data_IF_388374940125
#
_entry.id   IF_388374940125
#
_cell.length_a   1.000
_cell.length_b   1.000
_cell.length_c   1.000
_cell.angle_alpha   90.00
_cell.angle_beta   90.00
_cell.angle_gamma   90.00
#
_symmetry.space_group_name_H-M   'P 1'
#
loop_
_entity.id
_entity.type
_entity.pdbx_description
1 polymer ?
#
# COMPACT_ATOMS: atom_id res chain seq x y z
N UNK A 1 34.92 -7.55 -1.00
CA UNK A 1 34.79 -8.31 -1.87
C UNK A 1 34.78 -6.69 -3.57
N UNK A 2 35.70 -7.57 -3.94
CA UNK A 2 35.24 -6.17 -5.39
C UNK A 2 34.22 -6.77 -6.17
N UNK A 3 32.99 -6.11 -6.64
CA UNK A 3 31.97 -6.49 -7.27
C UNK A 3 32.43 -5.46 -8.94
N UNK A 4 32.91 -6.80 -9.74
CA UNK A 4 33.28 -7.14 -11.08
C UNK A 4 31.77 -5.77 -12.03
N UNK A 5 30.32 -5.95 -11.42
CA UNK A 5 29.45 -5.48 -12.00
C UNK A 5 29.35 -3.82 -11.51
N UNK A 6 28.85 -2.81 -12.42
CA UNK A 6 28.22 -1.82 -11.75
C UNK A 6 27.07 -2.03 -11.58
N UNK A 7 26.27 -2.80 -12.18
CA UNK A 7 24.84 -2.80 -11.76
C UNK A 7 24.30 -3.92 -10.62
N UNK A 8 23.48 -3.15 -9.80
CA UNK A 8 23.36 -3.61 -8.63
C UNK A 8 22.16 -4.98 -9.07
N UNK A 9 21.45 -6.00 -9.07
CA UNK A 9 20.61 -6.69 -9.49
C UNK A 9 19.28 -6.12 -8.72
N UNK A 10 18.18 -6.22 -8.87
CA UNK A 10 16.81 -6.09 -7.63
C UNK A 10 16.23 -7.77 -7.15
N UNK A 11 15.42 -7.25 -6.00
CA UNK A 11 14.53 -8.27 -5.65
C UNK A 11 13.38 -8.15 -6.40
N UNK A 12 12.51 -9.12 -6.80
CA UNK A 12 11.24 -9.06 -7.70
C UNK A 12 10.51 -10.12 -6.82
N UNK A 13 9.32 -10.05 -6.44
CA UNK A 13 8.17 -10.79 -6.16
C UNK A 13 7.92 -11.67 -7.47
N UNK A 14 6.95 -12.87 -7.05
CA UNK A 14 6.13 -13.43 -8.47
C UNK A 14 5.08 -12.61 -9.05
N UNK A 15 4.42 -13.04 -10.26
CA UNK A 15 3.63 -12.00 -10.76
C UNK A 15 2.10 -12.20 -10.08
N UNK A 16 1.42 -11.83 -9.34
CA UNK A 16 0.23 -11.73 -8.63
C UNK A 16 -0.68 -10.88 -9.68
N UNK A 17 -2.46 -11.14 -9.57
CA UNK A 17 -3.22 -10.97 -9.44
C UNK A 17 -4.34 -10.19 -8.72
N UNK A 18 -3.84 -8.67 -8.38
CA UNK A 18 -4.91 -8.66 -7.19
C UNK A 18 -6.34 -8.43 -7.56
N UNK A 19 -6.89 -8.53 -6.70
CA UNK A 19 -8.57 -8.47 -6.71
C UNK A 19 -9.04 -7.24 -6.45
N UNK A 20 -10.36 -6.57 -6.98
CA UNK A 20 -11.13 -5.44 -6.90
C UNK A 20 -12.27 -6.03 -5.87
N UNK A 21 -11.65 -4.88 -4.74
CA UNK A 21 -13.08 -5.11 -3.73
C UNK A 21 -13.67 -4.43 -3.02
N UNK A 22 -13.57 -3.49 -3.91
CA UNK A 22 -14.78 -2.14 -4.09
C UNK A 22 -15.37 -1.39 -4.95
N UNK A 23 -15.68 -2.55 -5.68
CA UNK A 23 -16.93 -2.49 -6.95
C UNK A 23 -18.38 -2.30 -6.18
N UNK A 24 -18.59 -2.49 -5.18
CA UNK A 24 -19.89 -2.10 -4.22
C UNK A 24 -19.48 -0.89 -3.25
N UNK A 25 -18.18 -0.08 -3.44
CA UNK A 25 -17.76 0.84 -2.38
C UNK A 25 -18.92 2.21 -3.00
N UNK A 26 -19.33 2.49 -1.42
CA UNK A 26 -20.24 4.03 -2.36
C UNK A 26 -19.72 5.32 -1.06
N UNK A 27 -19.77 6.12 -1.82
CA UNK A 27 -19.42 7.87 -1.45
C UNK A 27 -21.07 8.75 -1.37
N UNK A 28 -21.92 8.95 0.01
CA UNK A 28 -22.87 9.76 -0.19
C UNK A 28 -24.31 8.86 -0.69
N UNK A 29 -23.89 8.01 -0.68
CA UNK A 29 -25.36 6.70 -1.84
C UNK A 29 -24.93 6.93 -3.41
N UNK A 30 -23.69 7.05 -3.60
CA UNK A 30 -23.59 6.99 -4.82
C UNK A 30 -22.31 6.16 -5.11
N UNK A 31 -21.86 5.09 -6.51
CA UNK A 31 -20.65 4.18 -6.40
C UNK A 31 -19.56 4.78 -6.80
N UNK A 32 -18.40 4.33 -5.60
CA UNK A 32 -17.27 4.88 -6.63
C UNK A 32 -16.44 4.59 -8.31
N UNK A 33 -15.02 5.54 -8.59
CA UNK A 33 -14.42 5.13 -9.33
C UNK A 33 -14.34 3.77 -9.40
N UNK A 34 -14.43 2.63 -8.52
CA UNK A 34 -14.13 1.18 -8.48
C UNK A 34 -15.02 0.21 -8.95
N UNK A 35 -16.00 0.97 -9.62
CA UNK A 35 -17.15 0.44 -10.04
C UNK A 35 -16.99 0.72 -11.59
N UNK A 36 -17.67 -0.76 -12.47
CA UNK A 36 -17.32 -0.51 -13.77
C UNK A 36 -18.03 0.43 -14.57
N UNK A 37 -19.28 0.32 -14.42
CA UNK A 37 -20.22 1.45 -14.85
C UNK A 37 -20.00 2.90 -14.57
N UNK A 38 -19.54 3.02 -13.87
CA UNK A 38 -19.34 4.26 -13.18
C UNK A 38 -17.69 4.61 -13.91
N UNK A 39 -16.85 3.39 -13.61
CA UNK A 39 -15.56 4.07 -14.52
C UNK A 39 -15.55 4.17 -15.84
N UNK A 40 -16.75 3.41 -16.79
CA UNK A 40 -17.05 3.13 -18.36
C UNK A 40 -17.42 5.22 -18.66
N UNK A 41 -18.09 5.51 -17.65
CA UNK A 41 -19.34 6.74 -17.65
C UNK A 41 -17.66 8.14 -17.53
N UNK A 42 -17.11 7.85 -17.02
CA UNK A 42 -15.56 8.71 -16.90
C UNK A 42 -14.49 8.55 -17.62
N UNK A 43 -14.88 7.11 -19.03
CA UNK A 43 -14.04 7.38 -20.01
C UNK A 43 -12.63 6.11 -19.52
N UNK A 44 -13.32 5.36 -18.59
CA UNK A 44 -11.69 4.37 -17.80
C UNK A 44 -12.23 2.91 -18.93
N UNK A 45 -11.61 1.96 -18.71
CA UNK A 45 -12.01 0.54 -19.57
C UNK A 45 -12.35 -0.46 -18.30
N UNK A 46 -12.42 0.00 -16.85
CA UNK A 46 -12.91 -0.73 -15.77
C UNK A 46 -12.53 -0.59 -14.79
N UNK A 47 -13.14 -0.66 -13.82
CA UNK A 47 -13.18 -0.05 -12.26
C UNK A 47 -11.54 -0.20 -11.65
N UNK A 48 -10.76 1.01 -11.52
CA UNK A 48 -9.44 0.30 -11.25
C UNK A 48 -9.15 -0.05 -9.65
N UNK A 49 -8.30 -0.90 -9.61
CA UNK A 49 -8.17 -1.32 -8.16
C UNK A 49 -7.85 -0.74 -7.47
N UNK A 50 -8.20 -0.39 -6.12
CA UNK A 50 -7.44 0.69 -4.92
C UNK A 50 -5.82 0.49 -4.75
N UNK A 51 -5.46 1.44 -4.68
CA UNK A 51 -3.77 1.68 -4.46
C UNK A 51 -2.82 0.92 -3.87
N UNK A 52 -3.46 1.17 -2.45
CA UNK A 52 -3.47 -0.12 -1.27
C UNK A 52 -3.33 -1.07 -1.55
N UNK A 53 -4.64 -1.78 -2.37
CA UNK A 53 -3.95 -3.20 -2.57
C UNK A 53 -2.71 -3.73 -3.56
N UNK A 54 -1.93 -2.70 -3.97
CA UNK A 54 -0.75 -3.25 -4.38
C UNK A 54 0.76 -3.54 -3.33
N UNK A 55 0.28 -2.80 -1.73
CA UNK A 55 1.47 -2.79 -1.42
C UNK A 55 1.59 -4.26 -0.46
N UNK A 56 1.05 -5.26 -0.60
CA UNK A 56 1.03 -6.45 -0.19
C UNK A 56 1.75 -7.24 -0.60
N UNK A 57 2.21 -7.03 -2.25
CA UNK A 57 3.32 -7.61 -2.84
C UNK A 57 4.44 -7.08 -2.23
N UNK A 58 4.90 -5.98 -1.62
CA UNK A 58 6.09 -5.80 -0.85
C UNK A 58 6.62 -6.25 0.54
N UNK A 59 5.54 -6.62 1.31
CA UNK A 59 5.79 -7.14 2.33
C UNK A 59 6.93 -7.90 2.62
N UNK A 60 6.61 -9.38 1.48
CA UNK A 60 7.88 -10.19 1.34
C UNK A 60 8.73 -9.89 1.45
N UNK A 61 8.99 -8.85 0.29
CA UNK A 61 10.13 -8.01 0.02
C UNK A 61 11.21 -7.14 0.78
N UNK A 62 10.25 -6.68 1.37
CA UNK A 62 10.77 -5.92 2.63
C UNK A 62 10.76 -6.30 3.82
N UNK A 63 10.00 -7.46 4.27
CA UNK A 63 10.26 -8.68 5.43
C UNK A 63 11.60 -9.15 5.02
N UNK A 64 12.11 -9.44 4.02
CA UNK A 64 13.22 -10.40 3.44
C UNK A 64 14.90 -9.11 3.64
N UNK A 65 14.21 -7.67 3.79
CA UNK A 65 15.66 -7.07 3.57
C UNK A 65 15.77 -6.64 4.99
N UNK A 66 14.29 -5.84 5.72
CA UNK A 66 14.33 -5.50 7.14
C UNK A 66 14.17 -6.16 8.19
N UNK A 67 13.49 -7.26 8.08
CA UNK A 67 13.11 -8.08 8.91
C UNK A 67 11.26 -7.65 9.61
N UNK A 68 11.45 -7.59 10.94
CA UNK A 68 10.94 -7.32 11.53
C UNK A 68 10.27 -6.25 11.78
N UNK A 69 11.20 -5.36 11.66
CA UNK A 69 11.30 -3.62 12.03
C UNK A 69 10.19 -3.06 10.78
N UNK A 70 10.15 -3.91 9.68
CA UNK A 70 8.96 -3.38 8.20
C UNK A 70 7.71 -3.42 9.00
N UNK A 71 7.51 -4.37 10.06
CA UNK A 71 5.86 -4.56 10.68
C UNK A 71 5.70 -3.58 11.62
N UNK A 72 6.77 -2.95 11.75
CA UNK A 72 7.00 -1.89 13.47
C UNK A 72 6.76 -0.81 13.35
N UNK A 73 7.88 -0.42 12.18
CA UNK A 73 7.98 0.61 12.00
C UNK A 73 7.86 1.53 10.04
N UNK A 74 7.70 0.45 9.10
CA UNK A 74 7.78 0.55 8.14
C UNK A 74 6.89 1.62 6.83
N UNK A 75 7.15 2.17 6.38
CA UNK A 75 6.65 3.55 5.18
C UNK A 75 6.76 3.08 4.03
N UNK A 76 6.09 3.08 3.29
CA UNK A 76 5.52 3.14 1.35
C UNK A 76 5.15 4.54 1.56
N UNK A 77 5.98 5.12 0.75
CA UNK A 77 5.51 6.76 -0.32
C UNK A 77 5.65 6.02 -1.44
N UNK A 78 4.55 6.32 -2.33
CA UNK A 78 4.58 5.76 -3.54
C UNK A 78 3.78 7.10 -4.54
N UNK A 79 3.68 6.92 -5.96
CA UNK A 79 3.10 7.24 -6.59
C UNK A 79 2.94 6.43 -8.13
N UNK A 80 1.33 6.78 -8.11
CA UNK A 80 0.67 5.66 -8.76
C UNK A 80 0.67 6.28 -10.69
N UNK A 81 1.35 4.80 -11.80
CA UNK A 81 1.51 6.24 -12.63
C UNK A 81 0.15 5.35 -13.89
N UNK A 82 0.31 3.96 -13.72
CA UNK A 82 -1.60 3.47 -14.12
C UNK A 82 -1.76 2.90 -13.23
N UNK A 83 -3.12 2.77 -14.02
CA UNK A 83 -4.31 2.03 -12.87
C UNK A 83 -4.12 0.35 -13.57
N UNK A 84 -4.52 -0.10 -12.50
CA UNK A 84 -4.45 -2.05 -12.53
C UNK A 84 -6.04 -2.20 -12.50
N UNK A 85 -6.44 -3.29 -13.44
CA UNK A 85 -8.33 -3.44 -13.42
C UNK A 85 -7.83 -5.42 -13.01
N UNK A 86 -9.07 -5.32 -13.02
CA UNK A 86 -9.25 -7.18 -12.22
C UNK A 86 -8.56 -7.93 -13.24
N UNK A 87 -7.94 -9.35 -13.43
CA UNK A 87 -7.43 -10.15 -13.50
C UNK A 87 -5.82 -10.09 -14.32
N UNK A 88 -5.53 -8.63 -14.08
CA UNK A 88 -4.42 -7.89 -14.71
C UNK A 88 -3.49 -8.71 -13.49
N UNK A 89 -2.18 -8.67 -14.11
CA UNK A 89 -0.94 -9.58 -13.29
C UNK A 89 -0.09 -8.03 -13.12
N UNK A 90 0.36 -8.13 -11.95
CA UNK A 90 1.19 -7.25 -11.70
C UNK A 90 2.39 -7.76 -10.77
N UNK A 91 3.85 -7.39 -10.76
CA UNK A 91 5.04 -7.38 -10.00
C UNK A 91 5.44 -6.65 -9.55
N UNK A 92 5.60 -6.77 -7.83
CA UNK A 92 6.53 -5.53 -7.23
C UNK A 92 8.05 -5.71 -7.36
N UNK A 93 8.84 -4.94 -7.12
CA UNK A 93 10.24 -5.17 -7.16
C UNK A 93 10.71 -3.96 -6.10
N UNK A 94 11.75 -4.23 -5.57
CA UNK A 94 12.85 -3.72 -4.47
C UNK A 94 14.23 -3.38 -4.91
N UNK A 95 14.72 -2.43 -4.96
CA UNK A 95 16.25 -2.18 -5.16
C UNK A 95 16.72 -3.16 -4.38
N UNK A 96 18.30 -3.47 -4.37
CA UNK A 96 19.17 -4.24 -3.39
C UNK A 96 19.46 -2.92 -2.84
N UNK A 97 19.52 -3.14 -1.12
CA UNK A 97 20.39 -1.82 -0.85
C UNK A 97 21.88 -2.41 -0.19
N UNK A 98 22.45 -1.63 0.16
CA UNK A 98 24.05 -1.77 0.65
C UNK A 98 23.11 -2.82 1.96
N UNK A 99 24.41 -3.57 2.26
CA UNK A 99 23.93 -3.98 3.94
C UNK A 99 23.97 -2.60 5.55
N UNK A 100 22.39 -2.92 6.27
CA UNK A 100 22.15 -2.01 6.95
C UNK A 100 21.48 -0.53 6.76
N UNK A 101 21.23 -0.60 5.26
CA UNK A 101 20.32 0.63 4.67
C UNK A 101 19.10 0.72 5.43
N UNK A 102 18.46 1.57 5.63
CA UNK A 102 16.85 1.79 5.79
C UNK A 102 15.84 2.03 5.31
N UNK A 103 16.40 2.72 3.97
CA UNK A 103 15.50 2.92 2.93
C UNK A 103 16.37 2.43 1.74
N UNK A 104 14.89 2.16 0.50
CA UNK A 104 14.72 1.37 -0.71
C UNK A 104 13.72 1.87 -1.55
N UNK A 105 14.34 2.09 -2.94
CA UNK A 105 13.36 2.05 -4.20
C UNK A 105 12.45 0.62 -4.36
N UNK A 106 11.27 1.10 -4.23
CA UNK A 106 10.50 0.68 -5.26
C UNK A 106 9.46 1.00 -6.65
N UNK A 107 9.32 -0.23 -6.73
CA UNK A 107 8.12 0.06 -8.01
C UNK A 107 7.45 -1.36 -8.36
N UNK A 108 6.65 -1.51 -8.75
CA UNK A 108 5.67 -2.51 -9.64
C UNK A 108 5.37 -2.13 -11.41
N UNK A 109 5.08 -3.41 -11.76
CA UNK A 109 4.98 -3.25 -13.38
C UNK A 109 4.23 -4.30 -13.61
N UNK A 110 3.24 -4.14 -14.48
CA UNK A 110 2.28 -5.28 -15.25
C UNK A 110 2.81 -6.38 -15.79
N UNK A 111 2.60 -7.72 -16.15
CA UNK A 111 2.96 -8.52 -16.82
C UNK A 111 3.91 -7.86 -18.31
N UNK A 112 3.33 -6.95 -18.84
CA UNK A 112 3.80 -6.44 -20.04
C UNK A 112 4.77 -5.24 -20.05
N UNK A 113 5.36 -5.12 -18.63
CA UNK A 113 6.37 -4.09 -18.51
C UNK A 113 5.42 -3.02 -18.21
N UNK A 114 4.05 -2.28 -18.39
CA UNK A 114 3.58 -1.30 -18.01
C UNK A 114 3.71 -0.84 -16.86
N UNK A 115 4.45 0.42 -16.16
CA UNK A 115 4.68 0.84 -15.02
C UNK A 115 3.05 0.80 -13.99
N UNK A 116 2.95 0.17 -12.75
CA UNK A 116 1.98 0.33 -12.44
C UNK A 116 2.40 1.82 -11.12
N UNK A 117 2.94 1.60 -10.68
CA UNK A 117 3.65 2.34 -9.78
C UNK A 117 5.30 2.64 -9.24
N UNK A 118 5.58 3.78 -9.15
CA UNK A 118 6.81 4.25 -8.33
C UNK A 118 7.20 4.60 -6.95
N UNK A 119 8.41 4.02 -6.40
CA UNK A 119 8.17 4.49 -4.50
C UNK A 119 9.48 4.04 -3.96
N UNK A 120 9.32 4.73 -2.39
CA UNK A 120 10.34 4.29 -1.78
C UNK A 120 9.67 3.69 -0.25
N UNK A 121 10.44 2.79 -0.13
CA UNK A 121 10.06 1.99 1.40
C UNK A 121 11.47 2.63 2.36
N UNK A 122 11.28 2.56 3.60
CA UNK A 122 11.80 2.52 4.86
C UNK A 122 11.11 2.14 5.98
N UNK A 123 12.42 2.12 7.64
CA UNK A 123 12.02 1.42 8.59
C UNK A 123 12.89 2.42 9.40
N UNK A 124 12.69 2.48 10.81
CA UNK A 124 12.69 3.19 11.67
C UNK A 124 12.59 4.95 11.52
N UNK A 125 13.52 5.89 12.16
CA UNK A 125 13.45 6.73 11.96
C UNK A 125 13.99 7.29 10.20
N UNK A 126 12.52 7.79 9.26
CA UNK A 126 13.21 8.04 8.48
C UNK A 126 12.80 9.49 7.96
N UNK A 127 12.42 9.98 8.82
CA UNK A 127 11.90 11.77 8.74
C UNK A 127 12.64 12.40 7.27
N UNK A 128 13.86 12.52 7.14
CA UNK A 128 14.71 13.32 6.53
C UNK A 128 14.94 12.51 5.41
N UNK A 129 14.53 11.05 5.25
CA UNK A 129 15.07 10.13 3.81
C UNK A 129 14.16 10.93 2.82
N UNK A 130 14.47 10.82 1.35
CA UNK A 130 13.88 11.02 0.10
C UNK A 130 13.23 10.12 -0.54
N UNK A 131 11.62 10.36 0.48
CA UNK A 131 10.61 9.67 0.19
C UNK A 131 10.05 10.09 -1.30
N UNK A 132 9.61 9.46 -2.31
CA UNK A 132 9.02 9.21 -3.17
C UNK A 132 8.12 10.98 -3.29
N UNK A 133 7.23 10.61 -2.55
CA UNK A 133 6.35 12.23 -2.65
C UNK A 133 6.98 13.15 -1.86
N UNK A 134 7.22 13.22 -0.91
CA UNK A 134 8.48 14.53 -0.53
C UNK A 134 9.27 14.98 -2.21
N UNK A 135 9.56 14.72 -2.74
CA UNK A 135 10.53 14.96 -3.93
C UNK A 135 9.69 15.22 -4.93
N UNK A 136 8.63 14.64 -5.10
CA UNK A 136 7.55 15.01 -5.88
C UNK A 136 6.65 16.73 -5.29
N UNK A 137 6.27 16.28 -4.24
CA UNK A 137 5.81 17.97 -3.73
C UNK A 137 6.83 18.92 -3.94
N UNK A 138 8.38 18.87 -3.84
CA UNK A 138 9.57 19.78 -3.84
C UNK A 138 9.59 20.22 -4.89
N UNK A 139 8.64 19.21 -6.29
CA UNK A 139 9.19 20.27 -7.52
C UNK A 139 8.13 20.78 -8.07
N UNK A 140 6.75 20.71 -7.38
CA UNK A 140 5.73 21.54 -7.50
C UNK A 140 5.50 23.06 -7.19
N UNK A 141 5.43 24.17 -8.12
CA UNK A 141 4.81 25.56 -7.78
C UNK A 141 3.96 25.28 -5.84
N UNK A 142 4.27 26.09 -5.21
CA UNK A 142 3.42 26.55 -4.25
C UNK A 142 2.26 26.73 -4.18
N UNK A 143 1.47 26.13 -3.73
CA UNK A 143 0.34 26.14 -3.34
C UNK A 143 -0.20 27.85 -2.90
N UNK A 144 -1.10 27.98 -3.49
CA UNK A 144 -1.21 30.16 -2.95
C UNK A 144 -2.78 30.22 -2.79
N UNK A 145 -3.49 28.85 -3.10
CA UNK A 145 -4.77 29.32 -2.57
C UNK A 145 -5.35 27.50 -2.72
N UNK A 146 -5.30 27.24 -1.25
CA UNK A 146 -5.55 25.73 -0.80
C UNK A 146 -7.07 25.78 -0.73
N UNK A 147 -8.09 24.84 -1.26
CA UNK A 147 -9.71 25.03 -1.42
C UNK A 147 -9.95 24.00 -0.52
N UNK A 148 -9.70 22.54 -0.86
CA UNK A 148 -9.82 21.52 0.14
C UNK A 148 -8.27 21.22 0.74
N UNK A 149 -8.82 20.68 2.26
CA UNK A 149 -7.48 20.82 3.66
C UNK A 149 -6.97 21.87 3.48
N UNK A 150 -7.94 22.47 3.40
CA UNK A 150 -6.92 24.26 3.61
C UNK A 150 -6.98 24.72 4.82
N UNK A 151 -7.23 23.78 6.01
CA UNK A 151 -7.17 24.40 6.82
C UNK A 151 -6.22 22.84 8.25
N UNK A 152 -6.09 22.08 7.37
CA UNK A 152 -4.79 21.11 7.66
C UNK A 152 -3.41 21.75 7.61
N UNK A 153 -2.68 20.80 8.58
CA UNK A 153 -1.36 21.51 8.91
C UNK A 153 -0.29 20.37 8.66
N UNK A 154 0.98 20.69 7.97
CA UNK A 154 1.43 18.69 8.14
C UNK A 154 2.10 18.76 9.60
N UNK A 155 1.63 16.96 10.20
CA UNK A 155 1.97 16.61 10.88
C UNK A 155 0.67 17.20 12.11
N UNK A 156 -0.42 17.21 11.58
CA UNK A 156 -1.70 17.82 12.84
C UNK A 156 -1.99 16.44 13.18
N UNK A 157 -2.37 16.77 14.53
CA UNK A 157 -2.81 15.67 15.28
C UNK A 157 -4.28 15.59 15.74
N UNK A 158 -5.30 14.65 15.98
CA UNK A 158 -6.47 14.13 16.21
C UNK A 158 -6.66 15.16 17.60
N UNK A 159 -7.92 15.70 17.45
CA UNK A 159 -7.71 16.50 19.34
C UNK A 159 -7.48 15.98 20.81
N UNK A 160 -7.63 14.23 20.31
CA UNK A 160 -6.94 12.85 21.32
C UNK A 160 -6.79 12.03 20.76
N UNK A 161 -6.08 11.29 21.89
CA UNK A 161 -5.42 9.96 20.96
C UNK A 161 -7.00 8.79 20.75
N UNK A 162 -6.99 8.23 19.90
CA UNK A 162 -8.10 7.55 19.05
C UNK A 162 -7.57 5.93 19.36
N UNK A 163 -8.35 4.78 20.07
CA UNK A 163 -8.02 3.82 20.04
C UNK A 163 -9.02 3.01 18.23
N UNK A 164 -8.03 2.80 18.17
CA UNK A 164 -8.92 2.00 17.08
C UNK A 164 -8.51 0.51 16.69
N UNK A 165 -9.49 -0.48 15.92
CA UNK A 165 -9.13 -2.15 15.99
C UNK A 165 -10.26 -2.13 14.47
N UNK A 166 -9.37 -3.57 14.11
CA UNK A 166 -10.20 -4.12 13.26
C UNK A 166 -10.83 -5.47 13.56
N UNK A 167 -11.97 -5.76 13.23
CA UNK A 167 -12.18 -7.15 14.14
C UNK A 167 -12.02 -7.74 12.41
N UNK A 168 -12.03 -9.38 12.71
CA UNK A 168 -11.51 -9.99 11.11
C UNK A 168 -13.00 -9.73 10.17
N UNK A 169 -13.73 -10.08 11.63
CA UNK A 169 -15.48 -10.41 10.75
C UNK A 169 -16.62 -8.98 10.47
N UNK A 170 -15.62 -8.47 10.87
CA UNK A 170 -16.10 -6.54 11.39
C UNK A 170 -16.38 -6.34 9.67
N UNK A 171 -17.49 -5.66 9.23
CA UNK A 171 -17.73 -5.22 8.36
C UNK A 171 -17.35 -3.75 8.16
N UNK A 172 -16.56 -3.25 7.05
CA UNK A 172 -15.82 -1.89 7.49
C UNK A 172 -16.36 -0.72 6.84
N UNK A 173 -17.71 -1.37 6.38
CA UNK A 173 -19.06 -0.49 6.16
C UNK A 173 -19.00 0.20 4.62
N UNK A 174 -19.78 1.43 4.16
CA UNK A 174 -19.70 1.47 2.31
C UNK A 174 -18.62 1.97 1.60
N UNK A 175 -17.60 2.62 2.86
CA UNK A 175 -16.24 2.99 2.32
C UNK A 175 -15.13 2.01 2.08
N UNK A 176 -15.67 0.64 2.46
CA UNK A 176 -14.63 -0.64 2.06
C UNK A 176 -15.97 -1.55 2.62
N UNK A 177 -16.42 -2.34 1.48
CA UNK A 177 -17.48 -3.40 1.87
C UNK A 177 -17.12 -4.95 2.06
N UNK A 178 -16.41 -4.83 2.53
CA UNK A 178 -15.58 -6.25 3.25
C UNK A 178 -15.24 -6.40 4.36
N UNK A 179 -15.10 -7.73 4.83
CA UNK A 179 -14.71 -8.09 6.20
C UNK A 179 -13.18 -7.81 5.76
N UNK A 180 -12.16 -7.90 7.08
CA UNK A 180 -10.81 -8.57 6.75
C UNK A 180 -10.53 -9.86 6.55
N UNK A 181 -11.50 -10.61 7.22
CA UNK A 181 -11.63 -12.21 6.31
C UNK A 181 -11.24 -12.24 5.26
N UNK A 182 -12.89 -11.71 4.48
CA UNK A 182 -12.90 -11.56 3.24
C UNK A 182 -12.08 -11.15 2.09
N UNK A 183 -10.89 -9.88 2.99
CA UNK A 183 -9.56 -9.41 2.22
C UNK A 183 -9.03 -10.59 2.40
N UNK A 184 -8.26 -11.34 3.66
CA UNK A 184 -7.45 -12.29 3.17
C UNK A 184 -7.50 -13.88 3.14
N UNK A 185 -9.07 -13.64 2.26
CA UNK A 185 -9.40 -14.85 0.99
C UNK A 185 -8.47 -14.75 -0.19
N UNK A 186 -8.06 -13.30 -0.43
CA UNK A 186 -8.42 -12.85 -1.78
C UNK A 186 -6.77 -11.84 -1.76
N UNK A 187 -5.73 -11.84 -0.52
CA UNK A 187 -4.45 -11.18 -0.26
C UNK A 187 -3.74 -11.66 -1.49
N UNK A 188 -3.01 -10.63 -1.73
CA UNK A 188 -2.11 -11.14 -3.49
C UNK A 188 -0.58 -11.61 -2.50
N UNK A 189 -0.29 -11.09 -1.47
CA UNK A 189 0.58 -11.72 -0.77
C UNK A 189 0.52 -12.32 0.88
N UNK A 190 0.05 -13.71 1.04
CA UNK A 190 -0.70 -14.20 2.55
C UNK A 190 0.31 -14.22 3.04
N UNK A 191 0.10 -13.69 4.31
CA UNK A 191 1.44 -14.46 6.08
C UNK A 191 0.24 -14.97 6.83
N UNK A 192 1.25 -15.91 6.79
CA UNK A 192 0.41 -16.76 8.66
C UNK A 192 0.21 -15.78 9.46
N UNK A 193 0.92 -14.49 9.71
CA UNK A 193 0.89 -13.54 10.77
C UNK A 193 -0.90 -12.70 10.78
N UNK A 194 -1.28 -12.87 9.62
CA UNK A 194 -2.39 -12.48 9.47
C UNK A 194 -3.11 -13.07 10.21
N UNK A 195 -3.44 -14.65 10.13
CA UNK A 195 -5.20 -15.22 10.85
C UNK A 195 -4.54 -15.04 12.72
N UNK A 196 -5.95 -15.86 13.07
CA UNK A 196 -5.86 -15.65 14.11
C UNK A 196 -5.29 -17.13 15.16
N UNK A 197 -4.89 -18.09 14.15
CA UNK A 197 -4.05 -19.38 14.09
C UNK A 197 -2.88 -19.00 14.06
N UNK A 198 -2.03 -18.35 13.03
CA UNK A 198 -0.57 -18.18 12.96
C UNK A 198 -0.03 -17.02 13.80
N UNK A 199 -1.00 -15.96 14.06
CA UNK A 199 -0.81 -14.80 14.50
C UNK A 199 -0.26 -14.94 16.50
N UNK A 200 -0.68 -15.64 16.49
CA UNK A 200 -0.10 -16.80 18.05
C UNK A 200 1.04 -16.83 17.91
N UNK A 201 2.24 -17.26 16.79
CA UNK A 201 3.18 -17.44 16.59
C UNK A 201 4.07 -16.42 16.01
N UNK A 202 3.74 -15.14 15.92
CA UNK A 202 4.45 -13.97 15.37
C UNK A 202 5.41 -13.48 16.69
N UNK A 203 6.04 -12.18 16.21
CA UNK A 203 6.40 -11.86 17.47
C UNK A 203 6.27 -11.28 18.49
N UNK A 204 5.18 -10.75 18.11
CA UNK A 204 3.95 -10.29 18.84
C UNK A 204 2.86 -10.69 19.44
N UNK A 205 3.10 -12.43 19.56
CA UNK A 205 1.86 -13.13 20.28
C UNK A 205 0.10 -13.09 19.91
N UNK A 206 0.22 -12.54 18.71
CA UNK A 206 -1.10 -12.16 18.16
C UNK A 206 -0.58 -11.56 16.47
N UNK A 207 -2.13 -11.44 15.65
CA UNK A 207 -2.75 -11.47 14.67
C UNK A 207 -1.93 -9.48 14.22
N UNK A 208 -1.15 -9.61 12.90
CA UNK A 208 -1.24 -8.22 12.85
C UNK A 208 -2.04 -7.91 11.32
N UNK A 209 -2.16 -6.28 11.16
CA UNK A 209 -2.96 -5.77 10.00
C UNK A 209 -1.84 -5.47 9.02
N UNK A 210 -2.47 -6.93 7.78
CA UNK A 210 -1.44 -6.41 6.32
C UNK A 210 -1.31 -4.81 6.54
N UNK A 211 -0.26 -4.70 5.11
CA UNK A 211 -0.17 -3.58 4.87
C UNK A 211 -0.75 -2.78 4.38
N UNK A 212 -1.38 -3.23 3.10
CA UNK A 212 -2.33 -2.68 2.43
C UNK A 212 -3.76 -2.54 2.77
N UNK A 213 -4.15 -3.06 4.48
CA UNK A 213 -5.29 -2.56 5.02
C UNK A 213 -5.09 -1.50 6.13
N UNK A 214 -3.80 -0.85 6.66
CA UNK A 214 -3.83 0.05 7.14
C UNK A 214 -4.80 1.36 6.71
N UNK A 215 -4.56 1.31 5.38
CA UNK A 215 -6.00 2.45 5.42
C UNK A 215 -7.20 2.46 5.83
N UNK A 216 -7.48 1.03 5.07
CA UNK A 216 -9.31 1.31 5.77
C UNK A 216 -9.35 0.81 7.64
N UNK A 217 -8.51 0.69 8.15
CA UNK A 217 -7.84 0.90 9.64
C UNK A 217 -8.26 2.66 10.12
N UNK A 218 -7.35 3.29 9.10
CA UNK A 218 -7.90 4.83 9.18
C UNK A 218 -8.63 5.16 9.33
N UNK A 219 -9.69 4.51 8.46
CA UNK A 219 -10.98 5.05 7.96
C UNK A 219 -12.24 4.44 8.43
N UNK A 220 -11.88 3.53 9.36
CA UNK A 220 -13.41 2.92 10.48
C UNK A 220 -13.14 3.21 11.40
N UNK A 221 -13.11 4.38 12.13
CA UNK A 221 -13.55 5.35 13.32
C UNK A 221 -14.54 5.49 13.35
#
# INVERSE_FOLDING_TARGET
>A
MTNPFTQTPSLCGPLRKPHQMLADQKYDGHKSIHDDAMAEGLGLRAGPIEGPTHFSQFDPLLFNLFGQEWFETGCISSHYQNMVVEGEEVRAFVEQPEKGARFVRIWAEKRDGTPVLTGSASVGDAAGLPHEIQQRIARLRPATGLVINRDLQVGQRGAVVEKIRMGLDQHMGDHYPFTLADKLKVITEPCTWYTPEGGAESPWGRAIIPMEMISVLLGST
#
